data_IF_881113349681
#
_entry.id   IF_881113349681
#
_cell.length_a   1.000
_cell.length_b   1.000
_cell.length_c   1.000
_cell.angle_alpha   90.00
_cell.angle_beta   90.00
_cell.angle_gamma   90.00
#
_symmetry.space_group_name_H-M   'P 1'
#
loop_
_entity.id
_entity.type
_entity.pdbx_description
1 polymer ?
#
# COMPACT_ATOMS: atom_id res chain seq x y z
N UNK A 1 6.84 2.58 -7.70
CA UNK A 1 5.68 3.13 -7.92
C UNK A 1 4.91 3.26 -6.17
N UNK A 2 5.84 1.92 -5.26
CA UNK A 2 5.20 2.23 -4.22
C UNK A 2 5.01 3.07 -3.09
N UNK A 3 6.39 4.29 -3.11
CA UNK A 3 6.35 5.66 -2.36
C UNK A 3 5.08 6.31 -3.02
N UNK A 4 4.71 6.30 -4.37
CA UNK A 4 3.50 6.96 -4.85
C UNK A 4 2.28 6.48 -4.16
N UNK A 5 1.71 5.41 -4.18
CA UNK A 5 0.69 4.94 -3.26
C UNK A 5 0.59 4.91 -2.32
N UNK A 6 1.48 5.02 -1.39
CA UNK A 6 1.51 5.28 -0.11
C UNK A 6 0.86 6.30 0.52
N UNK A 7 1.93 7.22 -0.44
CA UNK A 7 1.54 8.71 -0.35
C UNK A 7 0.40 9.50 -0.20
N UNK A 8 0.08 8.76 -1.60
CA UNK A 8 -1.60 9.02 -1.52
C UNK A 8 -2.25 8.82 -0.79
N UNK A 9 -1.93 7.29 -0.26
CA UNK A 9 -2.99 6.84 0.86
C UNK A 9 -2.67 7.70 2.32
N UNK A 10 -1.66 7.70 2.81
CA UNK A 10 -1.54 8.84 3.86
C UNK A 10 -2.20 9.64 3.78
N UNK A 11 -1.82 10.82 2.31
CA UNK A 11 -2.78 12.28 2.16
C UNK A 11 -4.33 12.08 2.41
N UNK A 12 -4.77 10.98 2.04
CA UNK A 12 -5.98 10.90 1.78
C UNK A 12 -6.59 10.39 3.43
N UNK A 13 -5.61 9.54 4.28
CA UNK A 13 -6.30 9.20 5.74
C UNK A 13 -5.93 10.49 6.56
N UNK A 14 -5.27 11.49 6.28
CA UNK A 14 -4.83 13.03 6.82
C UNK A 14 -6.00 13.95 6.65
N UNK A 15 -5.91 14.38 5.56
CA UNK A 15 -7.21 14.66 4.64
C UNK A 15 -8.74 14.55 5.94
N UNK A 16 -9.33 13.16 5.71
CA UNK A 16 -10.06 12.59 6.54
C UNK A 16 -10.03 12.85 7.87
N UNK A 17 -8.63 12.75 8.80
CA UNK A 17 -8.74 13.29 9.99
C UNK A 17 -8.87 15.00 10.14
N UNK A 18 -8.24 15.54 9.67
CA UNK A 18 -8.52 17.07 9.27
C UNK A 18 -9.87 17.38 9.25
N UNK A 19 -10.94 16.42 8.74
CA UNK A 19 -12.05 17.54 8.43
C UNK A 19 -12.05 17.94 6.84
N UNK A 20 -10.93 17.88 6.17
CA UNK A 20 -10.89 18.86 4.73
C UNK A 20 -12.10 18.12 4.29
N UNK A 21 -12.86 19.19 3.07
CA UNK A 21 -13.92 18.89 2.10
C UNK A 21 -13.29 17.63 1.03
N UNK A 22 -13.82 16.72 0.90
CA UNK A 22 -13.60 16.23 -0.72
C UNK A 22 -13.26 17.00 -1.90
N UNK A 23 -12.20 17.09 -2.34
CA UNK A 23 -12.80 18.41 -3.91
C UNK A 23 -13.48 17.90 -5.19
N UNK A 24 -14.43 18.33 -5.76
CA UNK A 24 -14.98 17.97 -6.68
C UNK A 24 -14.10 17.10 -7.60
N UNK A 25 -14.47 15.20 -7.90
CA UNK A 25 -13.99 14.62 -8.62
C UNK A 25 -12.84 14.05 -7.36
N UNK A 26 -12.74 14.17 -6.55
CA UNK A 26 -11.34 13.58 -5.84
C UNK A 26 -12.00 12.02 -5.33
N UNK A 27 -10.97 10.88 -5.83
CA UNK A 27 -11.45 9.74 -5.94
C UNK A 27 -11.12 9.08 -3.93
N UNK A 28 -11.97 8.26 -3.83
CA UNK A 28 -11.52 7.44 -2.63
C UNK A 28 -11.29 5.89 -2.75
N UNK A 29 -9.72 6.11 -2.54
CA UNK A 29 -8.87 5.11 -2.65
C UNK A 29 -9.18 4.34 -1.20
N UNK A 30 -10.21 2.63 -2.00
CA UNK A 30 -9.95 1.85 -0.38
C UNK A 30 -9.05 0.96 -0.60
N UNK A 31 -7.97 0.86 -1.21
CA UNK A 31 -6.88 0.17 -0.81
C UNK A 31 -6.11 0.43 -1.98
N UNK A 32 -4.38 -0.33 -1.77
CA UNK A 32 -3.54 0.05 -2.22
C UNK A 32 -2.69 -1.15 -2.99
N UNK A 33 -1.85 -1.39 -4.00
CA UNK A 33 -1.40 -2.52 -4.52
C UNK A 33 0.09 -2.10 -4.47
N UNK A 34 1.35 -2.74 -3.82
CA UNK A 34 2.45 -2.16 -3.86
C UNK A 34 3.63 -3.26 -3.98
N UNK A 35 3.70 -3.37 -5.29
CA UNK A 35 4.50 -4.34 -6.24
C UNK A 35 5.69 -4.46 -5.89
N UNK A 36 6.78 -4.68 -5.61
CA UNK A 36 8.62 -4.60 -5.42
C UNK A 36 8.62 -3.47 -4.53
N UNK A 37 8.32 -2.81 -3.90
CA UNK A 37 8.64 -2.17 -3.36
C UNK A 37 9.81 -1.66 -2.63
N UNK A 38 10.20 -0.47 -2.13
CA UNK A 38 11.04 0.25 -1.44
C UNK A 38 11.07 1.31 -0.67
N UNK A 39 11.58 1.45 0.47
CA UNK A 39 11.98 3.12 0.57
C UNK A 39 10.71 3.55 1.34
N UNK A 40 10.37 4.98 1.96
CA UNK A 40 9.16 5.76 2.77
C UNK A 40 8.59 6.22 1.32
N UNK A 41 7.36 5.85 2.20
CA UNK A 41 6.14 6.99 1.07
C UNK A 41 6.57 8.11 0.44
N UNK A 42 6.13 8.89 -0.15
CA UNK A 42 6.35 10.47 -0.56
C UNK A 42 5.20 11.08 -0.15
N UNK A 43 5.60 12.11 0.72
CA UNK A 43 4.54 13.00 1.47
C UNK A 43 4.36 13.92 0.20
N UNK A 44 3.23 14.46 0.67
CA UNK A 44 3.06 16.04 0.00
C UNK A 44 3.41 16.99 1.16
N UNK A 45 4.19 18.07 0.50
CA UNK A 45 4.70 19.10 1.23
C UNK A 45 3.41 20.27 1.30
N UNK A 46 2.62 20.19 0.72
CA UNK A 46 1.54 20.87 0.72
C UNK A 46 1.39 21.15 2.61
N UNK A 47 1.19 19.79 2.76
CA UNK A 47 0.34 19.58 4.58
C UNK A 47 1.28 20.04 5.25
N UNK A 48 2.86 20.26 4.95
CA UNK A 48 4.20 20.34 5.88
C UNK A 48 4.44 18.98 6.85
N UNK A 49 3.58 17.97 6.50
CA UNK A 49 3.28 16.88 7.17
C UNK A 49 5.00 15.66 6.79
N UNK A 50 5.36 15.53 7.55
CA UNK A 50 6.15 14.04 7.60
C UNK A 50 4.96 13.38 7.95
N UNK A 51 5.30 11.94 7.53
CA UNK A 51 4.47 10.90 8.32
C UNK A 51 5.26 10.89 9.65
N UNK A 52 4.03 11.79 10.94
CA UNK A 52 4.32 11.97 11.98
C UNK A 52 5.07 10.52 12.78
N UNK A 53 5.94 10.34 13.95
CA UNK A 53 6.39 9.34 14.35
C UNK A 53 5.66 8.22 14.88
N UNK A 54 5.49 7.26 14.19
CA UNK A 54 4.37 6.18 14.74
C UNK A 54 3.15 6.48 13.90
N UNK A 55 2.06 7.31 12.92
CA UNK A 55 1.74 6.82 12.15
C UNK A 55 1.68 6.32 11.06
N UNK A 56 0.91 5.28 11.03
CA UNK A 56 1.00 3.76 10.12
C UNK A 56 -0.48 3.90 8.83
N UNK A 57 0.18 3.58 7.51
CA UNK A 57 -1.27 3.78 6.88
C UNK A 57 -1.94 2.63 7.17
N UNK A 58 -3.36 2.71 7.50
CA UNK A 58 -4.75 1.65 8.06
C UNK A 58 -5.69 1.45 6.52
N UNK A 59 -5.30 2.33 5.68
CA UNK A 59 -5.85 1.85 4.08
C UNK A 59 -5.42 0.51 3.79
N UNK A 60 -6.56 -0.14 3.98
CA UNK A 60 -5.55 -1.96 3.00
C UNK A 60 -4.95 -1.84 2.14
N UNK A 61 -3.90 -2.79 2.18
CA UNK A 61 -2.71 -3.08 1.51
C UNK A 61 -2.25 -4.19 1.00
N UNK A 62 -2.06 -4.31 -0.41
CA UNK A 62 -1.33 -5.84 -0.47
C UNK A 62 0.18 -5.42 -0.96
N UNK A 63 0.79 -6.18 -0.57
CA UNK A 63 2.64 -6.28 -0.66
C UNK A 63 2.93 -7.52 -1.15
N UNK A 64 3.20 -7.04 -2.30
CA UNK A 64 4.16 -8.33 -2.95
C UNK A 64 5.36 -8.00 -3.42
N UNK A 65 6.30 -8.98 -2.54
CA UNK A 65 7.76 -9.23 -2.47
C UNK A 65 8.05 -10.40 -3.23
N UNK A 66 9.00 -9.60 -3.94
CA UNK A 66 10.01 -10.71 -4.89
C UNK A 66 11.42 -11.47 -3.96
N UNK A 67 11.50 -12.40 -3.65
CA UNK A 67 12.39 -12.97 -2.61
C UNK A 67 14.13 -13.06 -3.22
N UNK A 68 13.74 -12.99 -4.67
CA UNK A 68 14.95 -12.86 -5.07
C UNK A 68 14.87 -11.02 -5.81
N UNK A 69 14.30 -10.55 -5.63
CA UNK A 69 14.52 -9.00 -5.49
C UNK A 69 15.36 -8.09 -4.70
N UNK A 70 16.32 -7.66 -5.22
CA UNK A 70 17.29 -6.48 -4.41
C UNK A 70 16.58 -5.92 -3.44
N UNK A 71 15.35 -5.73 -3.45
CA UNK A 71 14.83 -4.51 -2.41
C UNK A 71 13.54 -5.74 -1.84
N UNK A 72 14.00 -6.83 -1.57
CA UNK A 72 13.18 -7.26 -0.62
C UNK A 72 12.71 -7.11 0.55
N UNK A 73 14.76 -7.00 1.43
CA UNK A 73 14.16 -7.00 2.76
C UNK A 73 14.19 -5.29 3.05
N UNK A 74 14.08 -4.51 1.93
CA UNK A 74 13.46 -3.28 2.01
C UNK A 74 12.45 -2.96 1.64
N UNK A 75 11.60 -3.82 1.53
CA UNK A 75 10.01 -3.87 1.35
C UNK A 75 9.68 -3.87 2.43
N UNK A 76 9.74 -5.33 2.90
CA UNK A 76 9.83 -5.67 4.01
C UNK A 76 9.60 -4.53 5.85
N UNK A 77 11.05 -3.27 5.02
CA UNK A 77 11.32 -2.65 6.22
C UNK A 77 10.47 -1.41 6.31
N UNK A 78 10.54 -1.36 5.06
CA UNK A 78 8.91 -0.37 4.20
C UNK A 78 7.61 -0.70 5.18
N UNK A 79 7.07 -2.12 5.10
CA UNK A 79 5.51 -2.32 5.35
C UNK A 79 6.01 -2.37 7.08
N UNK A 80 6.64 -2.91 7.89
CA UNK A 80 7.32 -2.67 8.91
C UNK A 80 7.19 -1.41 9.79
N UNK A 81 7.76 -0.41 9.15
CA UNK A 81 7.67 1.42 9.57
C UNK A 81 6.68 2.10 8.98
N UNK A 82 5.47 1.89 8.14
CA UNK A 82 4.79 3.18 7.24
C UNK A 82 3.57 1.79 6.82
N UNK A 83 3.36 1.29 7.56
CA UNK A 83 1.71 0.10 7.24
C UNK A 83 1.33 -0.43 8.73
N UNK A 84 -0.03 -0.49 8.59
CA UNK A 84 -0.44 -1.43 10.11
C UNK A 84 -0.69 -2.53 9.13
N UNK A 85 -0.26 -3.31 10.10
CA UNK A 85 0.05 -4.98 9.86
C UNK A 85 -1.54 -5.83 9.98
N UNK A 86 -2.53 -5.14 10.76
CA UNK A 86 -3.93 -5.60 10.69
C UNK A 86 -4.64 -5.31 9.27
N UNK A 87 -4.40 -4.39 8.50
CA UNK A 87 -4.83 -4.30 7.67
C UNK A 87 -3.74 -4.64 5.85
N UNK A 88 -2.74 -5.07 6.16
CA UNK A 88 -1.69 -5.31 5.32
C UNK A 88 -1.86 -6.82 4.98
N UNK A 89 -1.95 -7.34 3.80
CA UNK A 89 -2.21 -8.44 3.42
C UNK A 89 -0.59 -8.35 2.43
N UNK A 90 0.30 -9.81 2.53
CA UNK A 90 1.77 -9.70 2.12
C UNK A 90 1.55 -10.82 1.57
N UNK A 91 2.34 -10.88 0.64
CA UNK A 91 2.86 -12.41 -0.42
C UNK A 91 4.29 -12.13 -1.06
N UNK A 92 4.82 -12.87 -0.38
CA UNK A 92 6.68 -13.13 -0.38
C UNK A 92 6.00 -14.21 -2.01
N UNK A 93 7.20 -14.14 -3.54
CA UNK A 93 7.03 -14.90 -4.27
C UNK A 93 8.24 -14.74 -5.17
N UNK A 94 9.09 -16.08 -5.64
CA UNK A 94 9.93 -16.32 -6.09
C UNK A 94 10.35 -15.89 -7.08
N UNK A 95 10.33 -14.39 -7.03
CA UNK A 95 10.55 -13.96 -8.17
C UNK A 95 12.04 -12.41 -7.87
N UNK A 96 12.09 -11.86 -8.71
CA UNK A 96 12.99 -10.92 -9.19
C UNK A 96 12.34 -9.43 -9.13
N UNK A 97 12.68 -8.48 -9.42
CA UNK A 97 11.87 -7.12 -9.45
C UNK A 97 10.85 -7.06 -10.59
N UNK A 98 9.71 -8.11 -10.50
CA UNK A 98 8.80 -7.98 -11.21
C UNK A 98 7.70 -8.39 -11.29
N UNK A 99 6.34 -8.29 -12.11
CA UNK A 99 5.38 -8.59 -11.83
C UNK A 99 5.15 -9.93 -12.35
N UNK A 100 4.08 -10.64 -11.39
CA UNK A 100 4.52 -12.10 -11.61
C UNK A 100 3.78 -12.48 -13.16
N UNK A 101 3.83 -13.27 -13.88
CA UNK A 101 3.19 -13.51 -15.40
C UNK A 101 2.98 -15.06 -15.63
N UNK A 102 3.58 -15.72 -14.99
CA UNK A 102 3.01 -17.21 -14.99
C UNK A 102 1.66 -17.82 -14.65
N UNK A 103 0.79 -17.84 -15.31
CA UNK A 103 -1.08 -18.07 -14.93
C UNK A 103 -1.41 -18.14 -13.50
N UNK A 104 -0.66 -19.29 -12.96
CA UNK A 104 -1.15 -19.90 -11.40
C UNK A 104 -0.43 -18.50 -10.63
N UNK A 105 0.29 -17.75 -10.82
CA UNK A 105 0.61 -16.57 -10.22
C UNK A 105 0.02 -15.74 -10.27
N UNK A 106 -0.54 -15.04 -11.34
CA UNK A 106 -1.37 -14.13 -11.93
C UNK A 106 -3.09 -14.34 -11.60
N UNK A 107 -3.59 -15.61 -11.49
CA UNK A 107 -4.34 -15.63 -10.99
C UNK A 107 -4.36 -15.76 -9.28
N UNK A 108 -3.83 -16.14 -8.98
CA UNK A 108 -3.39 -15.87 -6.81
C UNK A 108 -3.74 -14.60 -7.06
N UNK A 109 -2.42 -13.65 -7.73
CA UNK A 109 -2.97 -12.29 -7.32
C UNK A 109 -4.08 -11.74 -8.33
N UNK A 110 -4.74 -12.25 -8.93
CA UNK A 110 -6.27 -11.41 -8.75
C UNK A 110 -7.12 -12.05 -7.66
N UNK A 111 -6.89 -13.00 -7.40
CA UNK A 111 -7.45 -13.40 -6.25
C UNK A 111 -7.14 -12.73 -5.00
N UNK A 112 -6.02 -12.44 -4.85
CA UNK A 112 -5.96 -11.56 -3.40
C UNK A 112 -6.55 -10.16 -3.62
N UNK A 113 -6.43 -9.85 -4.38
CA UNK A 113 -6.61 -8.26 -5.53
C UNK A 113 -8.42 -8.40 -4.80
N UNK A 114 -8.78 -9.31 -5.19
CA UNK A 114 -10.51 -9.40 -4.83
C UNK A 114 -10.96 -9.22 -3.69
N UNK A 115 -10.01 -10.49 -2.42
CA UNK A 115 -10.11 -10.55 -1.34
C UNK A 115 -9.91 -9.39 -0.29
N UNK A 116 -9.03 -8.69 -0.89
CA UNK A 116 -8.68 -6.91 -0.08
C UNK A 116 -9.82 -6.50 -0.34
N UNK A 117 -10.45 -6.12 -1.42
CA UNK A 117 -11.76 -5.09 -2.01
C UNK A 117 -12.71 -6.07 -1.70
N UNK A 118 -12.79 -7.07 -1.08
CA UNK A 118 -14.15 -7.74 -0.38
C UNK A 118 -13.78 -7.28 0.89
N UNK A 119 -12.83 -7.37 1.84
CA UNK A 119 -12.39 -6.98 3.00
C UNK A 119 -12.75 -5.48 3.54
N UNK A 120 -12.37 -4.58 2.16
CA UNK A 120 -12.85 -3.25 2.54
C UNK A 120 -14.56 -2.77 2.49
N UNK A 121 -15.38 -3.90 1.91
CA UNK A 121 -17.12 -3.95 2.33
C UNK A 121 -17.40 -4.52 3.96
N UNK A 122 -16.59 -5.04 4.62
CA UNK A 122 -17.15 -6.01 5.49
C UNK A 122 -16.89 -4.81 6.96
N UNK A 123 -15.74 -4.01 6.54
CA UNK A 123 -15.45 -2.95 7.52
C UNK A 123 -15.94 -1.83 7.75
N UNK A 124 -17.21 -1.77 6.60
CA UNK A 124 -17.85 0.11 6.72
C UNK A 124 -19.28 -0.04 7.65
#
# INVERSE_FOLDING_TARGET
GTRVVGGILADQMRRREMGVPRAEGELDFRFGILCMGAMAPMVSDLMNASLSEGELITIPTLHLHGTKDVNYENGKKQLKAYYDQSTAMVWDIAYHHAMPWYRADVLKFVEMIRKLYADTKSKS
#
